data_IF_194519957859
#
_entry.id   IF_194519957859
#
_cell.length_a   1.000
_cell.length_b   1.000
_cell.length_c   1.000
_cell.angle_alpha   90.00
_cell.angle_beta   90.00
_cell.angle_gamma   90.00
#
_symmetry.space_group_name_H-M   'P 1'
#
loop_
_entity.id
_entity.type
_entity.pdbx_description
1 polymer ?
#
# COMPACT_ATOMS: atom_id res chain seq x y z
N UNK A 1 -32.34 18.06 19.26
CA UNK A 1 -31.78 16.62 19.50
C UNK A 1 -33.14 16.27 19.44
N UNK A 2 -33.99 15.68 17.66
CA UNK A 2 -34.49 14.64 17.64
C UNK A 2 -33.55 13.11 17.40
N UNK A 3 -33.72 12.67 17.95
CA UNK A 3 -33.29 10.69 17.21
C UNK A 3 -34.70 10.32 17.18
N UNK A 4 -34.41 10.25 15.30
CA UNK A 4 -35.60 9.15 14.93
C UNK A 4 -34.99 8.08 15.15
N UNK A 5 -35.70 6.97 15.95
CA UNK A 5 -35.39 5.71 15.81
C UNK A 5 -36.03 5.10 14.83
N UNK A 6 -35.53 4.55 13.95
CA UNK A 6 -36.13 3.52 12.39
C UNK A 6 -35.98 1.99 13.24
N UNK A 7 -37.65 2.27 13.06
CA UNK A 7 -38.71 0.97 13.57
C UNK A 7 -38.44 0.16 12.19
N UNK A 8 -37.46 -1.08 12.82
CA UNK A 8 -37.75 -2.06 11.70
C UNK A 8 -38.95 -2.78 12.18
N UNK A 9 -40.27 -2.70 11.19
CA UNK A 9 -41.00 -3.47 11.09
C UNK A 9 -41.24 -5.28 10.64
N UNK A 10 -40.64 -6.11 11.41
CA UNK A 10 -40.34 -7.33 11.05
C UNK A 10 -42.24 -8.16 10.77
N UNK A 11 -42.03 -7.87 9.41
CA UNK A 11 -43.48 -8.75 8.62
C UNK A 11 -42.77 -10.34 8.55
N UNK A 12 -43.65 -10.47 9.67
CA UNK A 12 -43.67 -12.48 9.84
C UNK A 12 -44.91 -12.79 8.57
N UNK A 13 -44.02 -13.32 7.56
CA UNK A 13 -45.09 -14.43 6.70
C UNK A 13 -44.26 -15.39 6.27
N UNK A 14 -45.14 -16.40 6.64
CA UNK A 14 -44.51 -18.37 6.67
C UNK A 14 -44.12 -18.66 5.01
N UNK A 15 -44.14 -17.99 4.16
CA UNK A 15 -43.66 -18.32 2.86
C UNK A 15 -42.10 -18.88 2.30
N UNK A 16 -42.17 -20.26 2.34
CA UNK A 16 -41.00 -21.11 2.00
C UNK A 16 -39.98 -20.37 0.71
N UNK A 17 -38.98 -20.75 1.24
CA UNK A 17 -37.95 -19.79 0.50
C UNK A 17 -38.03 -20.48 -1.33
N UNK A 18 -38.57 -22.09 -0.87
CA UNK A 18 -38.99 -22.49 -2.57
C UNK A 18 -39.97 -21.89 -3.50
N UNK A 19 -40.73 -21.32 -2.54
CA UNK A 19 -41.70 -20.95 -3.41
C UNK A 19 -41.85 -19.50 -4.50
N UNK A 20 -40.73 -18.46 -3.43
CA UNK A 20 -39.99 -17.38 -3.67
C UNK A 20 -39.10 -17.37 -5.06
N UNK A 21 -38.59 -18.24 -4.81
CA UNK A 21 -37.44 -19.15 -6.09
C UNK A 21 -38.42 -19.58 -7.04
N UNK A 22 -39.57 -20.16 -7.26
CA UNK A 22 -40.22 -20.61 -7.94
C UNK A 22 -40.83 -19.39 -8.80
N UNK A 23 -41.04 -18.32 -8.42
CA UNK A 23 -41.83 -17.69 -9.12
C UNK A 23 -41.05 -16.58 -10.06
N UNK A 24 -39.39 -16.69 -9.50
CA UNK A 24 -38.34 -15.64 -10.65
C UNK A 24 -37.34 -16.30 -11.46
N UNK A 25 -37.55 -17.63 -11.00
CA UNK A 25 -37.14 -18.64 -11.97
C UNK A 25 -37.55 -18.67 -13.63
N UNK A 26 -38.54 -17.82 -14.00
CA UNK A 26 -38.92 -17.56 -15.52
C UNK A 26 -38.19 -17.16 -16.54
N UNK A 27 -37.62 -16.07 -15.95
CA UNK A 27 -36.74 -14.86 -16.86
C UNK A 27 -35.74 -14.20 -16.85
N UNK A 28 -34.72 -14.42 -16.07
CA UNK A 28 -33.55 -14.05 -15.24
C UNK A 28 -32.29 -15.12 -15.31
N UNK A 29 -32.57 -16.45 -16.29
CA UNK A 29 -31.58 -16.82 -16.13
C UNK A 29 -30.54 -16.06 -17.20
N UNK A 30 -29.43 -15.67 -16.97
CA UNK A 30 -27.84 -15.82 -17.92
C UNK A 30 -27.74 -14.42 -18.92
N UNK A 31 -28.42 -13.26 -18.28
CA UNK A 31 -28.26 -11.91 -19.58
C UNK A 31 -27.18 -11.23 -18.26
N UNK A 32 -26.01 -11.16 -18.65
CA UNK A 32 -25.03 -9.72 -18.09
C UNK A 32 -25.93 -8.47 -18.82
N UNK A 33 -26.13 -7.57 -17.93
CA UNK A 33 -27.27 -6.51 -17.86
C UNK A 33 -26.81 -5.66 -19.25
N UNK A 34 -27.59 -6.06 -20.63
CA UNK A 34 -27.20 -4.01 -21.48
C UNK A 34 -26.87 -3.13 -20.83
N UNK A 35 -25.82 -2.70 -21.45
CA UNK A 35 -25.58 -1.32 -21.20
C UNK A 35 -27.23 -0.67 -21.35
N UNK A 36 -27.22 0.22 -20.37
CA UNK A 36 -28.81 1.07 -20.36
C UNK A 36 -29.02 1.41 -21.52
N UNK A 37 -30.44 1.27 -21.91
CA UNK A 37 -30.60 1.38 -23.12
C UNK A 37 -32.26 2.10 -22.83
N UNK A 38 -32.19 2.56 -21.35
CA UNK A 38 -33.85 2.77 -21.14
C UNK A 38 -33.78 3.94 -20.89
N UNK A 39 -35.08 4.56 -21.50
CA UNK A 39 -35.25 5.84 -21.19
C UNK A 39 -36.52 6.06 -20.43
N UNK A 40 -36.52 6.92 -19.23
CA UNK A 40 -37.42 7.36 -18.09
C UNK A 40 -36.51 7.82 -17.21
N UNK A 41 -37.43 7.83 -15.95
CA UNK A 41 -37.21 8.28 -14.76
C UNK A 41 -36.24 7.27 -14.18
N UNK A 42 -34.94 7.68 -13.42
CA UNK A 42 -34.52 6.13 -12.99
C UNK A 42 -35.18 6.13 -11.18
N UNK A 43 -36.15 5.25 -10.68
CA UNK A 43 -36.59 4.57 -9.50
C UNK A 43 -35.57 3.65 -8.86
N UNK A 44 -35.28 4.16 -7.44
CA UNK A 44 -34.77 3.27 -6.54
C UNK A 44 -35.04 2.00 -6.86
N UNK A 45 -34.02 0.78 -6.09
CA UNK A 45 -34.66 -0.32 -6.11
C UNK A 45 -35.72 -0.39 -4.66
N UNK A 46 -36.65 -1.46 -4.88
CA UNK A 46 -37.64 -1.56 -4.24
C UNK A 46 -37.13 -2.40 -3.05
N UNK A 47 -37.00 -2.40 -1.96
CA UNK A 47 -36.73 -3.24 -0.50
C UNK A 47 -37.66 -4.33 -0.49
N UNK A 48 -38.70 -3.97 -1.26
CA UNK A 48 -40.06 -5.52 -1.07
C UNK A 48 -38.76 -6.77 -2.36
N UNK A 49 -37.97 -6.45 -2.91
CA UNK A 49 -37.51 -7.41 -3.81
C UNK A 49 -36.25 -8.11 -3.20
N UNK A 50 -36.08 -7.41 -2.56
CA UNK A 50 -34.95 -8.14 -1.57
C UNK A 50 -34.74 -8.74 -0.04
N UNK A 51 -36.12 -9.78 -0.07
CA UNK A 51 -36.03 -10.11 1.14
C UNK A 51 -35.35 -12.12 1.47
N UNK A 52 -34.36 -11.83 2.06
CA UNK A 52 -34.00 -12.14 3.06
C UNK A 52 -32.34 -11.57 3.80
N UNK A 53 -31.59 -11.54 4.62
CA UNK A 53 -30.90 -11.63 5.57
C UNK A 53 -29.52 -12.70 4.81
N UNK A 54 -29.08 -12.83 3.65
CA UNK A 54 -27.86 -13.48 3.73
C UNK A 54 -27.01 -13.62 4.81
N UNK A 55 -26.97 -14.24 5.88
CA UNK A 55 -25.51 -14.26 6.37
C UNK A 55 -24.64 -13.52 6.04
N UNK A 56 -24.84 -11.97 6.98
CA UNK A 56 -23.49 -11.04 6.60
C UNK A 56 -21.59 -11.79 6.33
N UNK A 57 -21.59 -11.92 5.37
CA UNK A 57 -20.04 -12.68 5.67
C UNK A 57 -19.15 -11.61 7.01
N UNK A 58 -18.62 -13.04 7.60
CA UNK A 58 -17.74 -12.10 8.78
C UNK A 58 -16.56 -11.26 8.07
N UNK A 59 -16.96 -10.26 8.30
CA UNK A 59 -15.88 -8.69 7.61
C UNK A 59 -14.59 -8.66 8.21
N UNK A 60 -13.62 -9.80 7.56
CA UNK A 60 -12.14 -9.72 8.24
C UNK A 60 -11.60 -9.35 7.35
N UNK A 61 -11.74 -8.07 6.38
CA UNK A 61 -10.95 -6.83 6.00
C UNK A 61 -10.44 -5.81 7.35
N UNK A 62 -9.86 -6.24 8.34
CA UNK A 62 -9.58 -5.02 9.28
C UNK A 62 -8.65 -4.21 8.45
N UNK A 63 -8.09 -4.39 7.30
CA UNK A 63 -6.92 -3.56 6.75
C UNK A 63 -7.22 -2.33 5.83
N UNK A 64 -8.40 -3.26 5.12
CA UNK A 64 -9.09 -1.95 4.48
C UNK A 64 -10.25 -0.78 5.27
N UNK A 65 -10.55 -0.87 5.93
CA UNK A 65 -11.28 -0.69 6.63
C UNK A 65 -10.56 0.29 7.45
N UNK A 66 -9.34 0.47 8.20
CA UNK A 66 -8.43 0.79 8.54
C UNK A 66 -7.87 2.11 7.74
N UNK A 67 -7.36 1.81 6.35
CA UNK A 67 -7.29 2.42 5.73
C UNK A 67 -7.81 3.52 4.75
N UNK A 68 -9.64 3.56 4.87
CA UNK A 68 -10.87 3.73 4.31
C UNK A 68 -11.00 4.87 5.18
N UNK A 69 -11.06 4.41 6.80
CA UNK A 69 -11.30 5.14 7.58
C UNK A 69 -10.74 6.56 7.32
N UNK A 70 -9.50 6.59 7.22
CA UNK A 70 -8.93 7.90 7.39
C UNK A 70 -9.73 9.25 6.10
N UNK A 71 -10.03 8.36 5.01
CA UNK A 71 -10.85 9.19 3.78
C UNK A 71 -12.20 9.29 4.38
N UNK A 72 -12.56 9.35 5.43
CA UNK A 72 -14.37 9.59 5.42
C UNK A 72 -14.52 10.63 5.43
N UNK A 73 -15.37 11.50 4.66
CA UNK A 73 -15.89 13.11 4.13
C UNK A 73 -14.65 13.75 3.55
N UNK A 74 -13.85 12.83 3.08
CA UNK A 74 -12.62 13.15 1.98
C UNK A 74 -12.86 13.86 0.76
N UNK A 75 -12.53 14.74 -0.02
CA UNK A 75 -13.31 14.74 -1.56
C UNK A 75 -12.07 13.80 -1.93
N UNK A 76 -12.42 12.68 -2.75
CA UNK A 76 -11.71 12.12 -3.49
C UNK A 76 -12.21 11.53 -5.50
N UNK A 77 -11.34 10.93 -5.85
CA UNK A 77 -11.60 10.77 -7.45
C UNK A 77 -11.71 9.44 -7.46
N UNK A 78 -12.60 8.61 -8.23
CA UNK A 78 -12.56 7.13 -8.29
C UNK A 78 -12.12 6.86 -9.93
N UNK A 79 -10.86 6.79 -9.92
CA UNK A 79 -10.36 6.57 -11.18
C UNK A 79 -10.71 4.87 -11.83
N UNK A 80 -10.98 4.15 -12.65
CA UNK A 80 -11.02 2.79 -13.46
C UNK A 80 -9.18 2.57 -13.95
N UNK A 81 -8.68 1.58 -13.08
CA UNK A 81 -7.52 1.18 -12.94
C UNK A 81 -7.14 0.55 -15.01
N UNK A 82 -8.09 -0.11 -15.17
CA UNK A 82 -8.28 -0.56 -16.94
C UNK A 82 -9.27 -0.14 -17.83
N UNK A 83 -9.01 1.49 -18.21
CA UNK A 83 -9.32 1.93 -19.34
C UNK A 83 -8.59 1.99 -20.40
N UNK A 84 -9.10 1.55 -21.76
CA UNK A 84 -8.36 2.12 -23.14
C UNK A 84 -9.10 3.44 -23.33
N UNK A 85 -10.11 4.12 -22.81
CA UNK A 85 -10.71 5.18 -23.31
C UNK A 85 -9.69 6.43 -22.37
N UNK A 86 -9.80 7.79 -22.45
CA UNK A 86 -9.78 9.05 -22.25
C UNK A 86 -10.81 8.96 -20.95
N UNK A 87 -11.95 8.68 -21.02
CA UNK A 87 -12.64 8.48 -19.92
C UNK A 87 -12.70 7.31 -18.91
N UNK A 88 -12.16 8.12 -17.81
CA UNK A 88 -11.77 6.66 -16.64
C UNK A 88 -12.14 7.25 -15.71
N UNK A 89 -12.81 8.44 -15.29
CA UNK A 89 -13.00 9.09 -13.73
C UNK A 89 -14.60 8.70 -13.54
N UNK A 90 -15.20 8.13 -12.97
CA UNK A 90 -16.52 8.24 -12.55
C UNK A 90 -17.32 9.43 -12.22
N UNK A 91 -18.26 10.09 -12.99
CA UNK A 91 -18.49 11.25 -12.82
C UNK A 91 -20.68 11.12 -12.35
N UNK A 92 -20.40 11.89 -11.69
CA UNK A 92 -22.03 12.50 -11.23
C UNK A 92 -22.55 14.09 -11.83
N UNK A 93 -23.51 13.97 -13.25
CA UNK A 93 -24.17 14.57 -13.60
C UNK A 93 -25.05 15.75 -12.98
N UNK A 94 -25.98 15.30 -12.05
CA UNK A 94 -27.35 15.87 -11.67
C UNK A 94 -27.76 14.61 -10.83
N UNK A 95 -28.70 15.19 -10.16
CA UNK A 95 -30.00 14.04 -9.44
C UNK A 95 -30.53 13.10 -10.22
N UNK A 96 -31.25 12.24 -9.82
CA UNK A 96 -31.73 11.34 -10.63
C UNK A 96 -31.01 11.11 -11.94
N UNK A 97 -29.86 10.95 -12.13
CA UNK A 97 -29.42 10.65 -13.67
C UNK A 97 -28.12 9.72 -12.72
N UNK A 98 -28.26 8.50 -14.32
CA UNK A 98 -27.47 7.58 -14.68
C UNK A 98 -25.80 8.36 -14.55
N UNK A 99 -24.58 7.77 -13.56
CA UNK A 99 -23.38 7.83 -13.20
C UNK A 99 -22.64 7.64 -14.83
N UNK A 100 -21.78 8.05 -15.27
CA UNK A 100 -20.93 7.77 -16.30
C UNK A 100 -19.36 7.92 -16.47
N UNK A 101 -18.65 7.89 -16.81
CA UNK A 101 -17.33 7.96 -16.86
C UNK A 101 -16.72 8.91 -17.87
N UNK A 102 -16.04 10.22 -17.49
CA UNK A 102 -16.05 11.65 -18.18
C UNK A 102 -14.29 11.47 -17.73
N UNK A 103 -13.10 12.06 -18.63
CA UNK A 103 -12.33 12.68 -18.74
C UNK A 103 -11.98 13.39 -17.51
N UNK A 104 -10.83 13.79 -17.21
CA UNK A 104 -10.14 14.28 -16.37
C UNK A 104 -10.19 15.69 -16.13
N UNK A 105 -11.21 16.40 -15.46
CA UNK A 105 -11.24 17.67 -15.55
C UNK A 105 -11.35 18.15 -14.06
N UNK A 106 -10.03 18.62 -13.29
CA UNK A 106 -9.92 19.17 -11.95
C UNK A 106 -10.87 20.65 -11.41
N UNK A 107 -11.99 21.28 -12.20
CA UNK A 107 -12.73 21.66 -12.24
C UNK A 107 -14.32 21.50 -12.28
N UNK A 108 -14.33 20.17 -12.32
CA UNK A 108 -15.58 19.50 -12.47
C UNK A 108 -15.86 18.69 -10.93
N UNK A 109 -16.71 19.47 -10.49
CA UNK A 109 -17.02 18.63 -9.21
C UNK A 109 -17.84 17.30 -9.45
N UNK A 110 -18.41 17.08 -10.49
CA UNK A 110 -19.02 15.56 -10.96
C UNK A 110 -18.10 14.62 -10.82
N UNK A 111 -16.87 14.75 -10.84
CA UNK A 111 -15.69 13.87 -10.40
C UNK A 111 -15.57 13.84 -9.34
N UNK A 112 -15.70 14.58 -8.23
CA UNK A 112 -15.67 14.80 -7.02
C UNK A 112 -16.49 13.94 -5.86
N UNK A 113 -16.30 12.62 -5.57
CA UNK A 113 -17.28 12.02 -4.42
C UNK A 113 -16.42 11.93 -2.73
N UNK A 114 -17.35 11.40 -1.54
CA UNK A 114 -16.70 11.13 -0.86
C UNK A 114 -17.26 10.11 0.01
N UNK A 115 -16.32 9.35 0.81
CA UNK A 115 -17.42 7.99 1.16
C UNK A 115 -17.48 8.66 2.44
N UNK A 116 -18.71 8.30 3.53
CA UNK A 116 -19.54 8.11 4.69
C UNK A 116 -19.59 6.89 4.88
N UNK A 117 -18.24 6.72 6.26
CA UNK A 117 -18.68 5.26 6.74
C UNK A 117 -20.19 5.22 8.20
N UNK A 118 -20.49 4.29 7.74
CA UNK A 118 -21.35 4.29 8.57
C UNK A 118 -21.31 3.43 9.99
N UNK A 119 -21.62 3.62 11.22
CA UNK A 119 -21.45 2.75 12.34
C UNK A 119 -21.54 1.50 11.77
N UNK A 120 -20.62 0.53 12.59
CA UNK A 120 -20.38 -1.13 12.46
C UNK A 120 -21.99 -1.65 12.53
N UNK A 121 -22.68 -1.24 13.68
CA UNK A 121 -23.88 -1.43 13.86
C UNK A 121 -25.24 -1.11 12.64
N UNK A 122 -24.96 -0.78 11.93
CA UNK A 122 -25.98 0.16 10.91
C UNK A 122 -25.93 -1.59 9.84
N UNK A 123 -24.80 -2.29 9.68
CA UNK A 123 -24.44 -3.60 8.73
C UNK A 123 -24.02 -2.88 6.93
N UNK A 124 -23.92 -1.44 6.93
CA UNK A 124 -23.78 -0.73 5.71
C UNK A 124 -22.10 -0.30 5.92
N UNK A 125 -21.38 -0.77 5.05
CA UNK A 125 -19.76 -0.52 5.38
C UNK A 125 -19.70 1.17 5.06
N UNK A 126 -20.11 1.50 3.76
CA UNK A 126 -19.84 2.70 2.87
C UNK A 126 -21.04 3.28 2.64
N UNK A 127 -21.20 4.71 2.27
CA UNK A 127 -21.96 5.84 1.28
C UNK A 127 -21.38 6.13 0.52
N UNK A 128 -21.43 6.26 -0.54
CA UNK A 128 -20.19 7.46 -1.68
C UNK A 128 -21.18 8.54 -2.40
N UNK A 129 -21.36 9.50 -1.63
CA UNK A 129 -21.52 10.82 -1.88
C UNK A 129 -21.27 11.12 -3.19
N UNK A 130 -21.51 11.94 -4.10
CA UNK A 130 -20.91 12.88 -5.03
C UNK A 130 -21.54 14.23 -4.56
N UNK A 131 -20.22 14.77 -4.48
CA UNK A 131 -20.04 16.10 -4.38
C UNK A 131 -21.01 17.50 -4.92
N UNK A 132 -20.69 17.22 -6.26
CA UNK A 132 -21.85 17.92 -6.50
C UNK A 132 -23.24 18.42 -6.56
N UNK A 133 -23.92 16.79 -6.86
CA UNK A 133 -25.26 16.10 -6.40
C UNK A 133 -25.40 16.43 -4.60
N UNK A 134 -24.72 16.39 -4.08
CA UNK A 134 -25.09 16.36 -2.50
C UNK A 134 -25.85 15.02 -2.03
N UNK A 135 -26.00 14.01 -2.73
CA UNK A 135 -26.73 12.86 -2.86
C UNK A 135 -26.01 11.56 -2.80
N UNK A 136 -26.35 10.54 -2.15
CA UNK A 136 -25.39 9.13 -2.55
C UNK A 136 -25.68 8.53 -3.82
N UNK A 137 -24.77 7.45 -4.22
CA UNK A 137 -25.07 7.14 -5.91
C UNK A 137 -25.94 5.82 -4.99
N UNK A 138 -26.57 5.23 -6.03
CA UNK A 138 -27.15 3.92 -5.11
C UNK A 138 -27.30 3.14 -6.97
N UNK A 139 -27.87 1.85 -7.10
CA UNK A 139 -28.63 0.95 -8.04
C UNK A 139 -30.16 1.14 -8.13
N UNK A 140 -30.30 1.85 -9.23
CA UNK A 140 -31.73 2.12 -9.49
C UNK A 140 -32.27 1.29 -10.60
N UNK A 141 -33.40 1.56 -11.39
CA UNK A 141 -33.85 0.96 -12.57
C UNK A 141 -34.68 2.07 -13.41
N UNK A 142 -34.87 1.73 -14.26
CA UNK A 142 -35.37 2.78 -15.58
C UNK A 142 -37.18 2.00 -15.23
N UNK A 143 -37.66 3.50 -15.46
CA UNK A 143 -39.43 3.08 -14.74
C UNK A 143 -40.01 2.68 -16.12
N UNK A 144 -39.65 2.52 -17.38
CA UNK A 144 -40.11 2.03 -18.54
C UNK A 144 -39.29 0.71 -19.14
N UNK A 145 -38.49 0.43 -18.38
CA UNK A 145 -36.87 -1.31 -18.38
C UNK A 145 -36.73 -1.12 -17.11
N UNK A 146 -37.94 -1.70 -16.11
CA UNK A 146 -37.17 -2.11 -14.85
C UNK A 146 -36.15 -3.00 -14.43
N UNK A 147 -35.75 -4.25 -15.51
CA UNK A 147 -35.12 -5.02 -15.38
C UNK A 147 -33.60 -4.46 -15.93
N UNK A 148 -33.09 -3.14 -16.25
CA UNK A 148 -32.33 -2.68 -16.51
C UNK A 148 -31.69 -1.88 -15.47
N UNK A 149 -30.97 -2.21 -14.78
CA UNK A 149 -29.97 -2.05 -13.36
C UNK A 149 -28.85 -0.92 -13.75
N UNK A 150 -29.04 -0.08 -13.13
CA UNK A 150 -28.12 1.44 -13.79
C UNK A 150 -27.63 1.77 -12.13
N UNK A 151 -26.52 2.27 -12.50
CA UNK A 151 -25.38 3.29 -11.32
C UNK A 151 -26.19 4.61 -11.52
N UNK A 152 -27.45 5.06 -10.46
CA UNK A 152 -27.36 6.68 -10.48
C UNK A 152 -27.03 7.62 -9.25
N UNK A 153 -27.01 9.30 -9.08
CA UNK A 153 -27.19 9.83 -7.91
C UNK A 153 -28.62 9.72 -7.78
N UNK A 154 -28.87 9.33 -6.13
CA UNK A 154 -30.24 9.70 -5.78
C UNK A 154 -30.31 11.17 -5.92
N UNK A 155 -32.08 11.09 -6.26
CA UNK A 155 -32.96 12.38 -5.83
C UNK A 155 -32.80 12.63 -4.04
N UNK A 156 -32.47 13.72 -3.85
CA UNK A 156 -32.73 14.81 -2.53
C UNK A 156 -33.83 14.47 -1.66
N UNK A 157 -34.97 13.91 -2.80
CA UNK A 157 -36.25 13.47 -2.11
C UNK A 157 -36.93 12.04 -2.04
N UNK A 158 -35.42 11.49 -1.93
CA UNK A 158 -35.03 10.21 -1.30
C UNK A 158 -35.00 9.67 -0.32
N UNK A 159 -36.00 9.03 0.73
CA UNK A 159 -36.17 8.66 1.88
C UNK A 159 -35.22 7.50 2.14
N UNK A 160 -35.40 6.50 1.41
CA UNK A 160 -34.10 5.13 0.93
C UNK A 160 -33.39 5.20 0.76
N UNK A 161 -32.61 4.50 1.72
CA UNK A 161 -30.94 4.21 1.16
C UNK A 161 -30.77 2.73 0.38
N UNK A 162 -31.37 2.13 0.50
CA UNK A 162 -31.62 1.10 -0.36
C UNK A 162 -30.88 1.18 -2.05
N UNK A 163 -29.84 0.09 -2.30
CA UNK A 163 -28.90 0.18 -3.37
C UNK A 163 -28.10 0.67 -3.29
N UNK A 164 -28.37 2.09 -2.10
CA UNK A 164 -26.78 3.11 -1.75
C UNK A 164 -25.43 2.33 -1.12
N UNK A 165 -25.51 1.12 -0.64
CA UNK A 165 -24.33 0.66 0.60
C UNK A 165 -23.84 -0.19 -0.57
N UNK A 166 -22.57 0.10 -0.27
CA UNK A 166 -21.28 -0.42 -0.93
C UNK A 166 -20.37 -0.85 -0.06
N UNK A 167 -19.61 -2.14 -0.61
CA UNK A 167 -18.76 -2.87 0.21
C UNK A 167 -17.26 -2.42 -0.48
N UNK A 168 -16.62 -1.78 -0.04
CA UNK A 168 -15.28 -1.66 -0.90
C UNK A 168 -14.10 -2.15 -0.28
N UNK A 169 -13.69 -3.41 -0.89
CA UNK A 169 -12.63 -4.31 -1.04
C UNK A 169 -11.26 -4.04 -2.08
N UNK A 170 -10.09 -4.72 -1.30
CA UNK A 170 -9.04 -4.39 -1.67
C UNK A 170 -9.00 -5.12 -3.16
N UNK A 171 -9.10 -4.89 -4.55
CA UNK A 171 -8.86 -5.40 -6.20
C UNK A 171 -8.07 -6.98 -5.80
N UNK A 172 -8.17 -7.81 -7.07
CA UNK A 172 -7.79 -8.85 -6.81
C UNK A 172 -6.30 -8.59 -8.09
N UNK A 173 -6.66 -7.79 -8.90
CA UNK A 173 -5.64 -8.04 -10.23
C UNK A 173 -4.68 -6.53 -9.88
N UNK A 174 -5.47 -5.54 -9.43
CA UNK A 174 -4.86 -3.94 -9.41
C UNK A 174 -4.21 -3.81 -8.35
N UNK A 175 -2.81 -3.70 -7.73
CA UNK A 175 -2.48 -3.17 -6.50
C UNK A 175 -2.81 -2.25 -5.39
N UNK A 176 -3.04 -1.23 -6.21
CA UNK A 176 -3.60 0.16 -5.92
C UNK A 176 -5.17 0.52 -5.88
N UNK A 177 -5.88 -0.26 -6.67
CA UNK A 177 -7.46 0.00 -6.76
C UNK A 177 -8.43 -0.74 -5.47
N UNK A 178 -9.67 -0.70 -5.57
CA UNK A 178 -10.58 -1.42 -5.00
C UNK A 178 -11.37 -1.97 -5.71
N UNK A 179 -12.19 -2.61 -5.41
CA UNK A 179 -13.71 -2.94 -6.18
C UNK A 179 -14.96 -2.52 -5.29
N UNK A 180 -15.52 -1.91 -6.05
CA UNK A 180 -17.09 -1.27 -5.06
C UNK A 180 -18.36 -2.00 -5.34
N UNK A 181 -18.36 -3.13 -4.37
CA UNK A 181 -19.67 -4.05 -4.36
C UNK A 181 -20.78 -4.01 -3.95
N UNK A 182 -21.87 -3.70 -4.62
CA UNK A 182 -23.18 -3.30 -4.05
C UNK A 182 -23.80 -4.72 -2.83
N UNK A 183 -24.41 -3.63 -1.93
CA UNK A 183 -24.39 -4.66 -0.35
C UNK A 183 -26.17 -5.11 -0.19
N UNK A 184 -27.03 -4.52 -1.42
CA UNK A 184 -28.53 -4.55 -1.24
C UNK A 184 -28.92 -5.09 -2.77
N UNK A 185 -28.22 -5.48 -3.28
CA UNK A 185 -28.39 -6.37 -4.47
C UNK A 185 -27.80 -7.60 -5.45
N UNK A 186 -27.98 -8.62 -4.23
CA UNK A 186 -27.73 -9.80 -4.75
C UNK A 186 -28.31 -10.12 -5.91
N UNK A 187 -27.24 -10.98 -6.46
CA UNK A 187 -27.69 -11.78 -7.74
C UNK A 187 -27.49 -13.43 -7.74
N UNK A 188 -28.55 -13.96 -8.25
CA UNK A 188 -27.87 -15.37 -8.41
C UNK A 188 -26.55 -15.83 -9.85
N UNK A 189 -25.99 -16.32 -9.37
CA UNK A 189 -25.15 -17.11 -10.41
C UNK A 189 -25.40 -18.29 -11.32
N UNK A 190 -25.03 -18.62 -12.48
CA UNK A 190 -25.29 -19.61 -14.03
C UNK A 190 -25.76 -21.19 -13.27
N UNK A 191 -24.96 -21.60 -12.26
CA UNK A 191 -25.62 -22.69 -11.51
C UNK A 191 -26.93 -23.16 -11.53
N UNK A 192 -27.46 -21.81 -11.25
CA UNK A 192 -28.81 -21.86 -10.58
C UNK A 192 -29.22 -22.30 -9.03
N UNK A 193 -27.81 -23.13 -8.50
CA UNK A 193 -28.27 -23.20 -7.11
C UNK A 193 -28.20 -21.84 -6.18
N UNK A 194 -29.10 -22.30 -5.07
CA UNK A 194 -29.06 -21.09 -3.98
C UNK A 194 -28.27 -20.79 -3.02
N UNK A 195 -26.94 -21.47 -3.35
CA UNK A 195 -25.67 -20.93 -2.38
C UNK A 195 -24.66 -20.25 -3.37
N UNK A 196 -25.02 -20.05 -4.64
CA UNK A 196 -24.50 -19.11 -6.11
C UNK A 196 -24.73 -18.12 -6.33
N UNK A 197 -24.70 -17.20 -5.18
CA UNK A 197 -25.25 -15.49 -4.68
C UNK A 197 -23.96 -15.23 -4.74
N UNK A 198 -23.53 -14.07 -5.96
CA UNK A 198 -22.95 -13.24 -6.06
C UNK A 198 -23.52 -11.91 -5.52
N UNK A 199 -22.50 -10.90 -5.26
CA UNK A 199 -22.93 -9.18 -5.11
C UNK A 199 -22.17 -8.51 -6.83
N UNK A 200 -23.15 -7.78 -6.89
CA UNK A 200 -22.84 -6.97 -8.26
C UNK A 200 -21.43 -5.63 -7.93
N UNK A 201 -20.27 -6.06 -8.59
CA UNK A 201 -19.43 -4.65 -8.65
C UNK A 201 -19.85 -3.91 -9.77
N UNK A 202 -19.49 -2.51 -9.80
CA UNK A 202 -19.51 -1.47 -11.13
C UNK A 202 -18.44 -1.81 -11.49
N UNK A 203 -18.74 -1.61 -13.07
CA UNK A 203 -17.75 -2.20 -14.06
C UNK A 203 -17.69 -0.90 -15.11
N UNK A 204 -16.41 -0.84 -16.05
CA UNK A 204 -16.52 0.40 -16.81
C UNK A 204 -16.99 -0.79 -18.25
N UNK A 205 -17.94 -0.07 -19.15
CA UNK A 205 -18.34 -0.37 -20.14
C UNK A 205 -17.87 1.14 -21.64
N UNK A 206 -16.94 0.95 -21.87
CA UNK A 206 -16.57 2.33 -22.83
C UNK A 206 -17.19 3.84 -21.81
N UNK A 207 -18.01 4.81 -22.16
CA UNK A 207 -18.66 6.11 -21.05
C UNK A 207 -19.32 5.51 -19.81
N UNK A 208 -20.21 3.90 -20.40
CA UNK A 208 -21.46 3.70 -19.55
C UNK A 208 -20.49 2.91 -18.56
N UNK A 209 -21.59 2.71 -17.22
CA UNK A 209 -21.11 1.55 -16.64
C UNK A 209 -22.19 0.60 -16.15
N UNK A 210 -22.15 -0.68 -15.89
CA UNK A 210 -22.88 -1.63 -15.35
C UNK A 210 -22.61 -2.38 -14.41
N UNK A 211 -23.17 -3.14 -13.96
CA UNK A 211 -23.49 -4.09 -12.60
C UNK A 211 -23.22 -5.40 -13.03
N UNK A 212 -21.70 -6.54 -13.16
CA UNK A 212 -20.99 -7.37 -13.15
C UNK A 212 -20.83 -8.26 -12.21
N UNK A 213 -20.94 -9.85 -12.23
CA UNK A 213 -20.22 -10.44 -11.30
C UNK A 213 -18.48 -9.90 -11.14
N UNK A 214 -17.78 -10.15 -10.24
CA UNK A 214 -16.74 -9.34 -10.01
C UNK A 214 -15.72 -11.01 -10.76
N UNK A 215 -15.00 -10.42 -11.57
CA UNK A 215 -14.15 -11.11 -12.61
C UNK A 215 -12.80 -10.67 -12.59
N UNK A 216 -11.84 -10.33 -11.73
CA UNK A 216 -10.75 -10.00 -11.72
C UNK A 216 -10.25 -9.06 -12.28
N UNK A 217 -10.78 -8.48 -13.42
CA UNK A 217 -10.77 -7.50 -14.68
C UNK A 217 -10.64 -5.79 -14.17
N UNK A 218 -9.21 -5.36 -14.26
CA UNK A 218 -9.18 -3.93 -14.30
C UNK A 218 -10.07 -2.52 -14.63
N UNK A 219 -11.53 -3.07 -15.40
CA UNK A 219 -12.31 -2.58 -15.84
C UNK A 219 -13.49 -2.66 -14.61
N UNK A 220 -13.65 -3.56 -13.86
CA UNK A 220 -14.07 -3.41 -12.55
C UNK A 220 -13.33 -3.00 -10.91
N UNK A 221 -12.69 -2.49 -11.43
CA UNK A 221 -11.45 -1.90 -9.94
C UNK A 221 -11.47 -0.35 -10.09
N UNK A 222 -11.39 0.20 -9.48
CA UNK A 222 -11.00 1.93 -9.45
C UNK A 222 -10.23 2.57 -8.34
N UNK A 223 -9.32 3.09 -8.62
CA UNK A 223 -8.68 3.68 -7.51
C UNK A 223 -8.79 5.07 -6.97
N UNK A 224 -8.85 4.72 -5.74
CA UNK A 224 -8.99 6.26 -4.68
C UNK A 224 -8.36 6.90 -4.64
N UNK A 225 -8.55 8.72 -5.39
CA UNK A 225 -7.32 9.67 -5.21
C UNK A 225 -8.06 10.77 -4.56
N UNK A 226 -7.32 11.00 -3.39
CA UNK A 226 -7.85 12.11 -2.27
C UNK A 226 -7.72 13.37 -3.92
N UNK A 227 -8.50 14.28 -3.34
CA UNK A 227 -8.37 15.65 -4.61
C UNK A 227 -7.48 16.47 -4.13
N UNK A 228 -7.28 16.43 -2.91
CA UNK A 228 -6.15 17.29 -2.34
C UNK A 228 -4.55 17.17 -2.34
N UNK A 229 -3.88 17.93 -2.69
CA UNK A 229 -2.76 17.46 -2.38
C UNK A 229 -2.03 17.12 -0.85
N UNK A 230 -0.98 16.49 -0.48
CA UNK A 230 -0.72 16.16 0.88
C UNK A 230 0.90 16.79 1.11
N UNK A 231 1.17 17.64 2.27
CA UNK A 231 2.55 17.37 2.74
C UNK A 231 3.24 16.53 3.70
N UNK A 232 4.43 15.73 3.58
CA UNK A 232 5.17 14.37 4.09
C UNK A 232 4.96 15.31 5.44
N UNK A 233 4.60 14.84 6.63
CA UNK A 233 5.24 15.60 7.92
C UNK A 233 6.56 14.84 8.75
N UNK A 234 5.94 13.66 8.59
CA UNK A 234 6.88 12.62 9.42
C UNK A 234 7.11 11.56 8.18
N UNK A 235 8.28 10.54 8.59
CA UNK A 235 8.65 9.00 8.31
C UNK A 235 9.26 8.54 9.28
N UNK A 236 8.11 7.40 9.75
CA UNK A 236 8.89 6.16 10.62
C UNK A 236 9.01 5.13 10.51
N UNK A 237 10.03 4.34 10.88
CA UNK A 237 10.77 3.35 10.64
C UNK A 237 10.70 2.23 11.30
N UNK A 238 9.76 0.88 11.35
CA UNK A 238 9.68 -0.12 11.84
C UNK A 238 10.90 -0.94 12.39
N UNK A 239 12.09 -0.18 12.88
CA UNK A 239 13.74 -1.23 12.45
C UNK A 239 13.86 -2.45 13.39
N UNK A 240 13.25 -2.37 14.06
CA UNK A 240 13.38 -3.75 15.08
C UNK A 240 12.16 -4.96 14.24
N UNK A 241 10.96 -4.74 13.45
CA UNK A 241 10.25 -5.88 12.71
C UNK A 241 11.49 -5.84 11.34
N UNK A 242 11.96 -5.38 10.88
CA UNK A 242 13.15 -4.92 10.08
C UNK A 242 13.95 -6.28 9.66
N UNK A 243 14.00 -6.48 8.59
CA UNK A 243 14.83 -7.94 8.05
C UNK A 243 16.09 -7.23 7.15
N UNK A 244 16.86 -8.05 7.57
CA UNK A 244 18.48 -8.22 7.49
C UNK A 244 18.95 -9.33 6.69
N UNK A 245 19.61 -9.07 5.46
CA UNK A 245 20.15 -9.73 4.59
C UNK A 245 21.38 -9.80 4.66
N UNK A 246 22.87 -10.03 5.43
CA UNK A 246 24.37 -9.85 5.24
C UNK A 246 24.48 -10.91 4.08
N UNK A 247 25.06 -10.33 2.96
CA UNK A 247 25.85 -11.10 2.01
C UNK A 247 27.18 -10.72 2.33
N UNK A 248 28.55 -11.30 2.19
CA UNK A 248 30.25 -11.01 1.86
C UNK A 248 29.91 -10.64 0.01
N UNK A 249 30.93 -9.51 0.38
CA UNK A 249 31.24 -8.75 -0.72
C UNK A 249 32.35 -9.13 -1.55
N UNK A 250 33.33 -8.47 -1.09
CA UNK A 250 34.95 -8.67 -0.82
C UNK A 250 35.32 -9.16 0.06
N UNK A 251 37.07 -9.77 -0.16
CA UNK A 251 37.76 -9.98 1.39
C UNK A 251 38.66 -9.27 1.04
N UNK A 252 39.43 -8.40 1.51
CA UNK A 252 40.65 -7.74 1.11
C UNK A 252 41.76 -8.63 2.28
N UNK A 253 43.02 -8.43 1.31
CA UNK A 253 43.70 -9.20 1.80
C UNK A 253 45.35 -8.44 1.54
N UNK A 254 46.51 -7.92 2.16
CA UNK A 254 47.46 -7.33 1.63
C UNK A 254 48.37 -7.79 3.07
N UNK A 255 49.60 -7.70 2.43
CA UNK A 255 50.73 -7.80 3.47
C UNK A 255 51.63 -7.21 3.18
N UNK A 256 52.59 -7.05 4.59
CA UNK A 256 54.00 -6.27 4.66
C UNK A 256 54.67 -7.47 5.23
N UNK A 257 55.73 -6.87 5.06
CA UNK A 257 57.06 -7.87 5.31
C UNK A 257 58.18 -6.80 6.09
N UNK A 258 58.69 -6.67 7.54
CA UNK A 258 59.41 -6.04 7.93
C UNK A 258 60.76 -6.94 8.51
N UNK A 259 61.60 -6.71 7.08
CA UNK A 259 63.00 -7.52 7.11
C UNK A 259 64.34 -6.98 8.11
N UNK A 260 63.65 -5.26 8.66
CA UNK A 260 64.61 -4.38 9.90
C UNK A 260 64.50 -4.94 10.97
N UNK A 261 65.72 -4.92 12.09
CA UNK A 261 66.16 -5.33 13.14
C UNK A 261 65.31 -5.18 14.25
N UNK A 262 64.18 -3.95 14.09
CA UNK A 262 63.51 -3.02 15.01
C UNK A 262 62.00 -3.18 14.28
N UNK A 263 61.07 -3.39 15.24
CA UNK A 263 59.32 -3.07 15.11
C UNK A 263 59.06 -1.93 14.27
N UNK A 264 58.16 -2.32 13.00
CA UNK A 264 58.24 -0.90 12.65
C UNK A 264 56.63 -0.80 12.44
N UNK A 265 56.05 0.59 12.42
CA UNK A 265 54.76 0.36 12.41
C UNK A 265 54.09 0.38 10.83
N UNK A 266 53.45 -0.29 10.19
CA UNK A 266 52.67 -0.12 8.72
C UNK A 266 51.20 -0.13 8.96
N UNK A 267 50.64 0.69 7.98
CA UNK A 267 49.24 1.35 7.87
C UNK A 267 48.79 0.70 7.13
N UNK A 268 47.65 -0.33 6.87
CA UNK A 268 47.28 -0.87 5.95
C UNK A 268 45.70 -0.28 5.70
N UNK A 269 45.86 0.36 4.65
CA UNK A 269 44.62 1.18 4.13
C UNK A 269 43.82 0.22 3.01
N UNK A 270 42.70 0.43 3.62
CA UNK A 270 41.22 -0.40 2.96
C UNK A 270 40.33 0.33 2.43
N UNK A 271 39.85 0.25 1.11
CA UNK A 271 39.06 1.29 0.78
C UNK A 271 38.50 0.51 0.03
N UNK A 272 36.55 0.73 -0.45
CA UNK A 272 35.83 0.27 -0.77
C UNK A 272 34.64 1.13 -1.04
N UNK A 273 33.65 0.85 -2.26
CA UNK A 273 32.82 1.44 -2.99
C UNK A 273 31.79 0.95 -3.13
N UNK A 274 30.58 1.15 -3.21
CA UNK A 274 29.48 0.74 -2.84
C UNK A 274 28.08 1.03 -3.48
N UNK A 275 27.02 1.24 -4.14
CA UNK A 275 25.93 1.66 -4.09
C UNK A 275 25.32 1.68 -3.03
N UNK A 276 24.79 2.64 -2.49
CA UNK A 276 23.81 2.43 -1.14
C UNK A 276 22.64 3.06 -2.38
N UNK A 277 21.67 1.85 -1.60
CA UNK A 277 19.86 2.38 -2.48
C UNK A 277 19.41 2.56 -1.61
N UNK A 278 18.17 2.96 -2.15
CA UNK A 278 16.93 3.63 -1.21
C UNK A 278 15.76 3.41 -2.05
N UNK A 279 14.81 2.30 -1.76
CA UNK A 279 13.40 2.51 -2.54
C UNK A 279 12.13 2.62 -1.35
N UNK A 280 11.56 3.15 -1.88
CA UNK A 280 10.09 3.56 -0.86
C UNK A 280 8.78 3.29 -1.67
N UNK A 281 8.56 1.42 -1.37
CA UNK A 281 6.85 0.97 -1.82
C UNK A 281 6.16 0.91 -0.83
N UNK A 282 4.90 1.43 -1.57
CA UNK A 282 3.83 1.67 -0.38
C UNK A 282 2.71 0.49 -0.76
N UNK A 283 2.26 -0.23 0.98
CA UNK A 283 1.27 -0.64 0.98
C UNK A 283 -0.26 -0.29 0.81
N UNK A 284 -0.53 0.96 1.06
CA UNK A 284 -1.45 1.60 1.46
C UNK A 284 -2.14 1.71 -0.17
N UNK A 285 -3.11 1.21 -0.99
CA UNK A 285 -3.77 1.05 -1.95
C UNK A 285 -4.22 2.53 -2.28
N UNK A 286 -4.90 3.39 -1.84
CA UNK A 286 -5.38 4.54 -1.93
C UNK A 286 -4.31 5.55 -2.71
N UNK A 287 -4.26 6.30 -3.60
CA UNK A 287 -3.56 6.99 -4.22
C UNK A 287 -3.20 8.51 -3.47
N UNK A 288 -2.01 8.96 -3.21
CA UNK A 288 -2.40 9.98 -2.89
C UNK A 288 -1.24 11.08 -3.58
N UNK A 289 -1.47 12.63 -3.78
CA UNK A 289 -0.60 13.36 -4.68
C UNK A 289 0.22 13.98 -3.39
N UNK A 290 1.81 13.90 -3.31
CA UNK A 290 2.45 14.89 -2.41
C UNK A 290 2.63 15.98 -3.09
N UNK A 291 2.82 16.99 -2.13
CA UNK A 291 2.55 18.56 -3.16
C UNK A 291 4.52 18.81 -3.15
N UNK A 292 5.04 18.25 -2.04
CA UNK A 292 6.11 18.44 -2.04
C UNK A 292 7.03 17.59 -1.61
N UNK A 293 8.63 17.39 -2.36
CA UNK A 293 9.58 16.49 -2.32
C UNK A 293 9.85 16.61 -0.82
N UNK A 294 10.09 15.93 -0.28
CA UNK A 294 10.80 15.66 1.21
C UNK A 294 11.85 14.56 1.39
N UNK A 295 13.03 15.07 1.85
CA UNK A 295 14.06 14.11 1.88
C UNK A 295 13.76 13.58 3.98
N UNK A 296 14.38 12.35 3.73
CA UNK A 296 13.86 11.91 4.86
C UNK A 296 15.15 11.24 5.31
N UNK A 297 15.61 10.59 6.16
CA UNK A 297 16.72 10.04 6.82
C UNK A 297 16.15 8.46 6.86
N UNK A 298 17.15 7.46 6.02
CA UNK A 298 16.53 5.79 5.93
C UNK A 298 17.53 5.20 7.34
N UNK A 299 16.99 4.15 7.32
CA UNK A 299 18.00 3.28 7.84
C UNK A 299 19.00 2.81 7.81
N UNK A 300 20.14 2.37 8.33
CA UNK A 300 21.17 1.88 8.25
C UNK A 300 22.04 0.97 8.50
N UNK A 301 22.59 0.23 8.70
CA UNK A 301 23.42 -0.29 9.63
C UNK A 301 24.46 0.37 10.62
N UNK A 302 24.43 0.11 12.09
CA UNK A 302 25.50 0.11 13.03
C UNK A 302 25.73 -1.23 14.04
N UNK A 303 26.63 -1.47 13.93
CA UNK A 303 26.68 -2.56 15.56
C UNK A 303 26.13 -3.93 15.07
N UNK A 304 25.64 -4.28 13.58
CA UNK A 304 25.33 -4.93 12.56
C UNK A 304 23.78 -5.13 13.05
N UNK A 305 23.13 -4.08 13.33
CA UNK A 305 21.78 -3.95 13.50
C UNK A 305 20.99 -2.87 12.57
N UNK A 306 19.95 -2.67 12.38
CA UNK A 306 19.32 -1.82 11.65
C UNK A 306 19.14 -1.30 12.51
N UNK A 307 19.25 0.60 12.25
CA UNK A 307 19.09 1.87 12.89
C UNK A 307 18.51 2.88 12.18
N UNK A 308 17.96 4.22 12.69
CA UNK A 308 17.56 5.38 12.17
C UNK A 308 18.22 6.54 13.31
N UNK A 309 19.22 6.33 14.69
CA UNK A 309 19.59 7.31 15.09
C UNK A 309 20.34 8.44 14.27
N UNK A 310 20.08 9.50 14.83
CA UNK A 310 20.64 10.68 14.22
C UNK A 310 22.11 10.84 13.46
N UNK A 311 23.07 10.50 13.96
CA UNK A 311 24.52 10.38 13.91
C UNK A 311 24.83 9.98 12.43
N UNK A 312 24.17 8.92 11.30
CA UNK A 312 24.74 8.03 10.45
C UNK A 312 24.39 8.01 9.52
N UNK A 313 22.54 8.21 9.21
CA UNK A 313 21.69 7.95 8.20
C UNK A 313 21.68 9.36 7.09
N UNK A 314 22.01 8.45 5.81
CA UNK A 314 21.73 9.50 4.82
C UNK A 314 20.76 10.09 4.14
N UNK A 315 20.21 11.07 3.71
CA UNK A 315 19.15 11.64 3.50
C UNK A 315 18.46 10.86 2.10
N UNK A 316 17.54 10.48 2.12
CA UNK A 316 16.70 10.13 0.55
C UNK A 316 15.76 10.94 0.20
N UNK A 317 15.10 10.98 -1.37
CA UNK A 317 13.92 11.57 -1.26
C UNK A 317 12.40 10.70 -0.92
N UNK A 318 11.89 10.46 0.04
CA UNK A 318 10.52 10.02 0.01
C UNK A 318 9.70 9.90 -1.11
N UNK A 319 9.40 8.13 -1.19
CA UNK A 319 8.63 8.17 -2.58
C UNK A 319 9.50 7.77 -4.17
N UNK A 320 10.63 7.60 -3.57
CA UNK A 320 11.25 7.47 -5.02
C UNK A 320 12.41 6.80 -4.47
N UNK A 321 12.86 5.53 -5.53
CA UNK A 321 13.86 4.95 -5.75
C UNK A 321 15.56 5.44 -6.29
N UNK A 322 16.38 6.01 -4.77
CA UNK A 322 17.44 6.71 -5.64
C UNK A 322 18.72 5.22 -5.47
N UNK A 323 19.92 5.76 -6.04
CA UNK A 323 21.00 5.32 -5.20
C UNK A 323 22.36 6.01 -5.68
N UNK A 324 22.95 5.68 -4.16
CA UNK A 324 24.12 6.97 -4.64
C UNK A 324 25.44 5.95 -4.08
N UNK A 325 26.56 6.51 -4.78
CA UNK A 325 28.05 5.57 -5.02
C UNK A 325 28.54 6.15 -3.22
N UNK A 326 28.93 5.17 -2.02
CA UNK A 326 29.44 5.31 -1.35
C UNK A 326 30.48 4.65 -1.14
N UNK A 327 31.93 5.72 -0.79
CA UNK A 327 32.99 4.75 -0.29
C UNK A 327 33.54 4.96 0.84
N UNK A 328 33.90 3.13 1.44
CA UNK A 328 34.02 3.45 2.53
C UNK A 328 35.66 3.28 2.88
N UNK A 329 37.01 4.04 3.66
CA UNK A 329 37.84 3.79 4.04
C UNK A 329 38.10 3.49 5.75
N UNK A 330 38.97 2.78 6.02
CA UNK A 330 39.45 2.50 7.41
C UNK A 330 40.90 2.11 7.02
N UNK A 331 41.25 2.71 8.20
CA UNK A 331 42.96 2.79 8.15
C UNK A 331 43.23 1.58 9.48
N UNK A 332 44.12 0.89 9.34
CA UNK A 332 44.38 -0.10 10.55
C UNK A 332 46.26 -0.14 10.78
N UNK A 333 46.50 0.38 11.33
CA UNK A 333 48.19 0.78 12.06
C UNK A 333 48.67 -0.38 12.83
N UNK A 334 49.35 -0.94 12.63
CA UNK A 334 49.76 -2.18 13.05
C UNK A 334 51.46 -1.65 13.18
N UNK A 335 52.03 -2.27 14.03
CA UNK A 335 53.08 -2.58 14.98
C UNK A 335 53.57 -3.74 14.72
N UNK A 336 54.60 -4.14 13.20
CA UNK A 336 55.20 -5.33 12.92
C UNK A 336 56.67 -5.91 13.26
N UNK A 337 56.99 -6.61 14.03
CA UNK A 337 58.06 -6.94 15.31
C UNK A 337 58.92 -7.01 14.15
N UNK A 338 60.44 -7.36 14.22
CA UNK A 338 61.85 -7.42 13.23
C UNK A 338 61.50 -8.98 12.86
N UNK A 339 61.44 -8.90 11.53
CA UNK A 339 61.75 -10.23 11.00
C UNK A 339 60.31 -11.07 10.99
N UNK A 340 59.16 -10.21 10.52
CA UNK A 340 57.77 -11.04 10.40
C UNK A 340 57.04 -10.09 8.71
N UNK A 341 56.33 -10.89 8.76
CA UNK A 341 54.90 -10.62 7.74
C UNK A 341 54.27 -11.11 8.26
N UNK A 342 53.26 -9.63 8.34
CA UNK A 342 52.15 -9.21 8.54
C UNK A 342 51.14 -9.20 7.67
N UNK A 343 49.74 -9.80 7.63
CA UNK A 343 48.78 -9.97 6.90
C UNK A 343 47.39 -9.58 7.18
N UNK A 344 47.05 -8.52 6.74
CA UNK A 344 45.90 -8.23 6.95
C UNK A 344 44.35 -9.01 6.25
N UNK A 345 43.76 -9.31 6.73
CA UNK A 345 42.16 -9.66 6.10
C UNK A 345 41.43 -9.32 6.23
N UNK A 346 40.41 -8.41 5.79
CA UNK A 346 39.27 -7.51 6.23
C UNK A 346 38.20 -8.38 5.19
N UNK A 347 36.78 -8.07 5.37
CA UNK A 347 35.63 -8.95 5.15
C UNK A 347 35.10 -7.21 5.26
N UNK A 348 34.41 -7.70 3.73
CA UNK A 348 33.35 -5.90 3.49
C UNK A 348 32.27 -6.70 2.93
N UNK A 349 30.99 -6.29 3.54
CA UNK A 349 29.87 -7.17 3.64
C UNK A 349 28.42 -6.00 2.81
N UNK A 350 27.97 -6.06 2.14
CA UNK A 350 26.84 -5.42 1.93
C UNK A 350 25.69 -6.02 2.50
N UNK A 351 24.69 -5.21 3.09
CA UNK A 351 23.92 -5.55 3.63
C UNK A 351 22.56 -5.25 3.18
N UNK A 352 21.56 -5.93 2.82
CA UNK A 352 19.87 -5.68 2.06
C UNK A 352 18.99 -5.75 3.07
N UNK A 353 18.40 -4.30 3.12
CA UNK A 353 17.10 -4.18 4.23
C UNK A 353 15.93 -3.77 3.92
N UNK A 354 15.19 -4.47 4.45
CA UNK A 354 13.80 -4.65 4.31
C UNK A 354 12.90 -4.07 5.94
N UNK A 355 12.33 -2.80 5.67
CA UNK A 355 11.39 -2.25 6.97
C UNK A 355 10.43 -1.81 6.60
N UNK A 356 9.51 -1.64 7.62
CA UNK A 356 8.28 -1.15 7.07
C UNK A 356 8.08 0.18 8.02
N UNK A 357 7.37 0.75 7.32
CA UNK A 357 7.35 2.12 7.31
C UNK A 357 5.72 3.16 7.56
N UNK A 358 5.53 3.84 8.40
CA UNK A 358 4.38 4.89 8.30
C UNK A 358 4.88 6.71 7.83
N UNK A 359 4.31 6.94 6.96
CA UNK A 359 4.28 8.02 6.58
C UNK A 359 3.27 9.22 6.94
N UNK A 360 3.29 9.97 7.90
CA UNK A 360 2.51 11.17 8.27
C UNK A 360 2.42 11.83 7.50
N UNK A 361 1.00 12.51 6.72
CA UNK A 361 1.03 13.12 5.68
C UNK A 361 -0.57 14.12 5.90
N UNK A 362 -0.18 15.48 5.56
CA UNK A 362 -1.12 16.47 6.53
C UNK A 362 -1.81 17.17 5.03
N UNK A 363 -3.01 17.07 4.72
CA UNK A 363 -4.06 18.07 4.00
C UNK A 363 -3.38 19.16 3.61
N UNK A 364 -2.98 19.77 2.60
CA UNK A 364 -2.76 20.97 2.55
C UNK A 364 -3.99 22.22 2.19
N UNK A 365 -4.59 21.47 2.05
CA UNK A 365 -6.28 22.34 1.97
C UNK A 365 -7.08 22.11 3.45
N UNK A 366 -7.65 20.74 3.96
CA UNK A 366 -7.98 20.42 4.69
C UNK A 366 -7.29 20.25 6.14
N UNK A 367 -5.90 20.55 6.65
CA UNK A 367 -4.97 20.28 7.68
C UNK A 367 -5.12 18.64 7.76
N UNK A 368 -6.65 17.81 7.24
CA UNK A 368 -6.43 16.45 7.85
C UNK A 368 -4.73 15.56 8.03
N UNK A 369 -4.68 15.03 9.19
CA UNK A 369 -3.97 13.53 8.79
C UNK A 369 -3.84 12.36 8.33
N UNK A 370 -3.21 11.86 7.67
CA UNK A 370 -3.52 10.10 6.72
C UNK A 370 -2.23 9.69 7.03
N UNK A 371 -2.55 8.11 7.55
CA UNK A 371 -1.38 7.61 7.62
C UNK A 371 -1.11 6.91 6.14
N UNK A 372 0.24 6.87 5.79
CA UNK A 372 0.42 5.76 4.13
C UNK A 372 1.62 4.71 5.22
N UNK A 373 1.02 3.15 5.38
CA UNK A 373 2.00 2.73 5.40
C UNK A 373 2.56 1.65 3.91
N UNK A 374 3.82 1.36 4.24
CA UNK A 374 4.83 0.77 3.12
C UNK A 374 6.08 0.17 3.40
N UNK A 375 6.80 -0.28 2.65
CA UNK A 375 8.28 -1.10 2.70
C UNK A 375 8.94 -0.23 2.09
N UNK A 376 10.07 0.31 2.88
CA UNK A 376 11.67 0.58 2.58
C UNK A 376 12.70 -0.29 2.51
N UNK A 377 12.91 -0.55 1.43
CA UNK A 377 14.32 -1.07 1.02
C UNK A 377 15.41 -0.75 0.61
N UNK A 378 16.49 -0.92 0.76
CA UNK A 378 17.82 -0.12 0.46
C UNK A 378 19.22 -1.38 1.00
N UNK A 379 20.18 -0.57 0.61
CA UNK A 379 21.16 -1.34 0.86
C UNK A 379 22.38 -0.45 1.83
N UNK A 380 23.24 -1.27 2.75
CA UNK A 380 24.17 -0.34 3.04
C UNK A 380 25.15 -1.32 3.66
N UNK A 381 26.66 -0.84 3.86
CA UNK A 381 27.61 -1.49 3.79
C UNK A 381 28.37 -1.52 4.72
N UNK A 382 29.25 -2.40 5.55
CA UNK A 382 30.24 -1.82 6.08
C UNK A 382 31.56 -2.56 6.26
N UNK A 383 32.51 -2.51 6.60
CA UNK A 383 33.98 -3.30 7.34
C UNK A 383 33.89 -4.22 8.17
N UNK A 384 33.49 -5.55 8.05
CA UNK A 384 33.42 -6.43 9.46
C UNK A 384 34.31 -7.68 9.32
N UNK A 385 34.76 -7.93 10.76
CA UNK A 385 35.83 -9.18 10.53
C UNK A 385 37.09 -8.86 9.99
N UNK A 386 37.83 -7.90 10.48
CA UNK A 386 39.19 -8.07 10.40
C UNK A 386 40.29 -8.52 11.35
N UNK A 387 41.30 -9.43 10.87
CA UNK A 387 41.84 -10.61 11.01
C UNK A 387 43.37 -10.46 10.67
N UNK A 388 44.25 -10.10 11.53
CA UNK A 388 46.09 -10.05 11.46
C UNK A 388 46.34 -11.48 11.63
N UNK A 389 47.28 -11.82 10.72
CA UNK A 389 47.96 -13.05 10.54
C UNK A 389 49.37 -12.10 11.01
N UNK A 390 50.43 -12.27 11.62
CA UNK A 390 51.39 -12.64 11.84
C UNK A 390 52.48 -13.82 11.54
N UNK A 391 53.54 -14.10 10.62
CA UNK A 391 54.43 -15.02 10.43
C UNK A 391 55.39 -14.86 10.28
N UNK A 392 56.60 -15.11 11.46
CA UNK A 392 58.12 -14.95 11.12
C UNK A 392 58.60 -15.39 9.87
N UNK A 393 59.49 -15.15 9.28
CA UNK A 393 60.52 -14.67 8.21
C UNK A 393 61.21 -16.38 8.25
N UNK A 394 61.75 -16.31 9.00
CA UNK A 394 62.19 -17.97 9.71
C UNK A 394 61.52 -18.53 10.44
N UNK A 395 61.03 -19.95 10.12
CA UNK A 395 60.45 -20.99 10.97
C UNK A 395 61.17 -21.38 11.88
N UNK A 396 62.42 -21.28 12.56
CA UNK A 396 62.78 -21.95 13.09
C UNK A 396 62.71 -21.69 15.06
N UNK A 397 62.14 -20.48 15.28
CA UNK A 397 62.03 -20.16 16.69
C UNK A 397 61.36 -19.20 17.04
N UNK A 398 60.09 -19.16 16.19
CA UNK A 398 59.05 -17.98 16.46
C UNK A 398 57.52 -18.38 16.10
N UNK A 399 56.73 -18.29 16.87
CA UNK A 399 55.72 -19.27 16.34
C UNK A 399 54.46 -18.23 15.69
N UNK A 400 53.54 -18.14 14.68
CA UNK A 400 52.25 -17.74 14.06
C UNK A 400 51.66 -17.02 15.04
N UNK A 401 50.84 -16.08 14.81
CA UNK A 401 50.35 -15.37 15.50
C UNK A 401 48.83 -14.59 14.88
N UNK A 402 47.61 -15.26 15.38
CA UNK A 402 46.41 -14.37 14.63
C UNK A 402 45.96 -13.42 15.56
N UNK A 403 45.55 -12.51 15.25
CA UNK A 403 44.84 -11.50 16.05
C UNK A 403 43.60 -11.25 15.49
N UNK A 404 42.03 -11.29 16.03
CA UNK A 404 41.42 -10.69 15.49
C UNK A 404 40.80 -8.54 15.82
N UNK A 405 41.13 -8.01 14.70
CA UNK A 405 40.56 -6.74 15.47
C UNK A 405 39.15 -6.09 15.70
N UNK A 406 39.10 -6.04 16.93
CA UNK A 406 38.26 -5.83 17.64
C UNK A 406 38.13 -4.19 17.36
N UNK A 407 36.85 -3.53 16.78
CA UNK A 407 36.02 -2.12 16.85
C UNK A 407 36.73 -1.59 17.97
N UNK A 408 36.58 -2.14 18.95
CA UNK A 408 37.24 -0.90 20.26
C UNK A 408 38.70 -0.76 20.17
N UNK A 409 39.42 -1.87 19.68
CA UNK A 409 41.11 -1.70 19.27
C UNK A 409 41.44 -0.41 17.79
N UNK A 410 39.93 -0.23 17.23
CA UNK A 410 40.22 0.92 15.89
C UNK A 410 39.59 2.05 16.89
N UNK A 411 38.55 2.16 17.39
CA UNK A 411 38.10 3.32 18.24
C UNK A 411 38.86 3.62 19.13
N UNK A 412 39.70 3.42 19.73
CA UNK A 412 41.01 3.60 20.48
C UNK A 412 41.71 4.48 20.04
N UNK A 413 42.58 4.55 18.57
CA UNK A 413 43.11 5.25 17.66
C UNK A 413 44.53 4.73 17.92
N UNK A 414 44.64 3.93 18.92
CA UNK A 414 46.30 3.37 18.96
C UNK A 414 46.96 2.29 17.98
N UNK A 415 48.26 2.03 18.37
CA UNK A 415 48.76 1.45 16.94
C UNK A 415 48.04 -0.33 17.29
N UNK A 416 47.92 -1.59 16.59
CA UNK A 416 47.38 -2.41 17.29
C UNK A 416 49.09 -2.99 17.62
N UNK A 417 49.55 -3.46 18.78
CA UNK A 417 50.43 -4.07 19.31
C UNK A 417 50.16 -5.11 19.06
N UNK A 418 51.16 -6.39 19.02
CA UNK A 418 51.44 -7.65 19.56
C UNK A 418 51.73 -7.83 20.70
N UNK A 419 51.94 -7.79 21.31
CA UNK A 419 52.36 -8.77 22.44
C UNK A 419 52.49 -10.14 22.70
#
# INVERSE_FOLDING_TARGET
MLVSAIVLSACSTNDSFDSILAKSNQSEIGQDYAVGTGSGCIVPLDSTCVRKKVQTRAYNDNDVSEELSQLDEVPIYLQVAGNTSNLQFLSASSQGKELSLAAFNEEDEGLQFYLKILPATAGIPYLIYSTKTKTPISIGAYSNAPDVKVVYAMKESTTSLFGASWDIKKADYSTDAYILESQDYPRQGSSGNWYDIYYSVITANGAKLSLEKYSKMARQEFRIIPVEKFNVESVEFDTDAGVLNKVPNVLYSEKYTNKGPIAQTYSFKVQESYSKSSSFNKKTSYNVSVSTEIKTRVPFIAEGKITTSVSGGQEFTYGKTEAKTVTISREYPVSVPANYTAQLSVVFYKYNMDVDYVATCVGVTSGRRIKIKGKWSGVDAQFVDAVLNLTPIDSSTASSRKIIITKQMLDSGKIIKVE
#
